data_IF_245980533590
#
_entry.id   IF_245980533590
#
_cell.length_a   1.000
_cell.length_b   1.000
_cell.length_c   1.000
_cell.angle_alpha   90.00
_cell.angle_beta   90.00
_cell.angle_gamma   90.00
#
_symmetry.space_group_name_H-M   'P 1'
#
loop_
_entity.id
_entity.type
_entity.pdbx_description
1 polymer ?
#
# COMPACT_ATOMS: atom_id res chain seq x y z
N UNK A 1 -1.28 -28.78 -55.27
CA UNK A 1 0.16 -28.56 -54.79
C UNK A 1 0.29 -26.88 -54.44
N UNK A 2 0.30 -26.06 -55.26
CA UNK A 2 0.18 -24.90 -55.32
C UNK A 2 -0.41 -24.01 -54.47
N UNK A 3 -1.79 -24.30 -54.72
CA UNK A 3 -3.05 -23.57 -54.18
C UNK A 3 -2.32 -23.40 -52.35
N UNK A 4 -2.02 -24.96 -52.03
CA UNK A 4 -2.13 -25.14 -50.90
C UNK A 4 -1.09 -24.64 -50.04
N UNK A 5 0.13 -23.98 -50.99
CA UNK A 5 1.55 -23.34 -50.17
C UNK A 5 1.11 -21.99 -50.18
N UNK A 6 -0.04 -21.36 -51.53
CA UNK A 6 -0.12 -19.80 -51.60
C UNK A 6 -1.19 -19.72 -49.98
N UNK A 7 -2.34 -20.62 -49.53
CA UNK A 7 -3.10 -20.41 -48.47
C UNK A 7 -2.43 -20.32 -47.46
N UNK A 8 -1.34 -21.25 -47.34
CA UNK A 8 0.00 -20.99 -45.86
C UNK A 8 0.34 -19.95 -46.41
N UNK A 9 1.20 -19.67 -46.96
CA UNK A 9 1.94 -18.16 -47.24
C UNK A 9 0.69 -17.25 -46.73
N UNK A 10 -0.41 -16.89 -47.15
CA UNK A 10 -1.12 -15.85 -46.89
C UNK A 10 -1.59 -15.66 -45.31
N UNK A 11 -1.49 -17.38 -44.68
CA UNK A 11 -2.05 -17.13 -43.25
C UNK A 11 -0.70 -16.43 -42.65
N UNK A 12 0.38 -16.83 -43.27
CA UNK A 12 1.69 -16.26 -42.50
C UNK A 12 1.74 -15.13 -42.52
N UNK A 13 1.62 -14.21 -43.84
CA UNK A 13 1.55 -12.86 -43.82
C UNK A 13 0.31 -11.92 -43.15
N UNK A 14 -0.87 -12.70 -42.71
CA UNK A 14 -2.10 -12.32 -42.00
C UNK A 14 -1.53 -12.23 -40.35
N UNK A 15 -1.30 -13.31 -40.15
CA UNK A 15 -0.62 -13.45 -38.96
C UNK A 15 0.81 -12.70 -38.07
N UNK A 16 1.62 -12.30 -39.36
CA UNK A 16 2.38 -11.29 -39.20
C UNK A 16 2.03 -9.94 -39.01
N UNK A 17 0.98 -9.59 -40.08
CA UNK A 17 0.18 -8.28 -39.56
C UNK A 17 -0.26 -8.15 -38.60
N UNK A 18 -1.01 -9.04 -38.60
CA UNK A 18 -1.98 -9.25 -36.88
C UNK A 18 -0.75 -8.95 -35.97
N UNK A 19 0.24 -9.50 -36.00
CA UNK A 19 1.53 -9.09 -34.35
C UNK A 19 1.97 -8.18 -34.75
N UNK A 20 2.30 -7.27 -35.78
CA UNK A 20 2.10 -5.81 -35.73
C UNK A 20 1.20 -4.83 -34.87
N UNK A 21 0.28 -5.31 -35.46
CA UNK A 21 -1.09 -4.52 -35.11
C UNK A 21 -1.78 -4.54 -33.53
N UNK A 22 -1.31 -5.74 -33.03
CA UNK A 22 -1.16 -6.28 -31.43
C UNK A 22 -0.02 -4.86 -30.72
N UNK A 23 0.68 -5.79 -31.49
CA UNK A 23 2.19 -4.86 -30.43
C UNK A 23 1.86 -3.30 -30.52
N UNK A 24 1.60 -2.62 -31.78
CA UNK A 24 1.21 -1.63 -31.46
C UNK A 24 0.44 -0.91 -30.61
N UNK A 25 -1.12 -1.94 -30.57
CA UNK A 25 -1.86 -1.44 -28.84
C UNK A 25 -1.56 -1.78 -27.76
N UNK A 26 -0.38 -2.87 -27.43
CA UNK A 26 0.42 -3.11 -26.72
C UNK A 26 1.37 -1.88 -25.73
N UNK A 27 1.72 -1.10 -26.70
CA UNK A 27 3.00 -0.28 -26.70
C UNK A 27 2.12 1.02 -26.59
N UNK A 28 0.83 1.07 -26.99
CA UNK A 28 0.14 2.11 -26.48
C UNK A 28 -0.49 2.32 -25.40
N UNK A 29 -1.12 0.91 -24.72
CA UNK A 29 -1.23 0.92 -23.52
C UNK A 29 -0.23 0.83 -22.37
N UNK A 30 0.75 0.94 -22.82
CA UNK A 30 1.49 0.77 -21.53
C UNK A 30 2.45 2.13 -21.83
N UNK A 31 1.93 3.19 -22.32
CA UNK A 31 2.22 4.87 -22.01
C UNK A 31 1.10 5.28 -22.08
N UNK A 32 -0.04 4.64 -21.57
CA UNK A 32 -0.95 5.13 -20.87
C UNK A 32 -0.62 5.06 -19.01
N UNK A 33 -0.45 3.30 -19.43
CA UNK A 33 -0.32 2.72 -17.84
C UNK A 33 1.27 3.83 -17.11
N UNK A 34 2.29 4.15 -17.80
CA UNK A 34 3.50 5.00 -17.66
C UNK A 34 3.04 6.15 -17.23
N UNK A 35 2.39 6.91 -17.69
CA UNK A 35 1.61 8.38 -17.82
C UNK A 35 0.67 8.12 -16.48
N UNK A 36 -0.23 7.18 -16.59
CA UNK A 36 -0.98 7.17 -15.02
C UNK A 36 -0.16 7.10 -13.64
N UNK A 37 0.82 6.02 -13.74
CA UNK A 37 1.50 5.80 -12.94
C UNK A 37 1.99 7.01 -12.33
N UNK A 38 2.89 7.41 -13.21
CA UNK A 38 3.55 9.02 -12.92
C UNK A 38 2.98 9.91 -12.12
N UNK A 39 1.67 10.07 -13.06
CA UNK A 39 0.98 11.50 -12.41
C UNK A 39 -0.17 10.62 -11.02
N UNK A 40 -0.54 9.67 -10.70
CA UNK A 40 -0.88 9.08 -9.73
C UNK A 40 -0.04 9.02 -8.62
N UNK A 41 1.23 8.82 -8.68
CA UNK A 41 2.39 8.59 -7.33
C UNK A 41 2.08 9.74 -6.97
N UNK A 42 2.10 11.35 -7.06
CA UNK A 42 2.31 12.29 -6.15
C UNK A 42 1.54 12.43 -5.59
N UNK A 43 0.05 12.36 -5.96
CA UNK A 43 -1.42 12.01 -5.34
C UNK A 43 -1.27 11.09 -4.06
N UNK A 44 -0.95 9.86 -4.20
CA UNK A 44 -0.59 8.85 -3.26
C UNK A 44 0.53 9.55 -2.59
N UNK A 45 1.15 10.13 -2.84
CA UNK A 45 2.49 10.41 -1.65
C UNK A 45 1.84 11.44 -0.80
N UNK A 46 0.83 11.72 -1.27
CA UNK A 46 0.23 13.30 -0.46
C UNK A 46 -0.67 13.02 0.57
N UNK A 47 -1.14 11.69 -0.07
CA UNK A 47 -2.30 11.38 0.78
C UNK A 47 -1.76 10.48 2.02
N UNK A 48 -0.35 9.55 1.81
CA UNK A 48 0.28 9.08 2.56
C UNK A 48 0.94 10.12 3.92
N UNK A 49 1.49 11.36 3.34
CA UNK A 49 1.89 12.28 4.09
C UNK A 49 0.80 12.93 5.19
N UNK A 50 -0.58 12.85 4.31
CA UNK A 50 -1.53 13.19 5.64
C UNK A 50 -1.80 12.21 6.71
N UNK A 51 -2.27 11.27 5.89
CA UNK A 51 -2.35 10.11 6.71
C UNK A 51 -1.07 10.33 7.89
N UNK A 52 0.20 9.57 7.79
CA UNK A 52 1.03 10.09 8.32
C UNK A 52 1.27 11.33 9.60
N UNK A 53 0.82 12.59 9.17
CA UNK A 53 0.75 13.49 10.07
C UNK A 53 -0.52 13.61 11.01
N UNK A 54 -1.17 12.57 10.58
CA UNK A 54 -2.43 13.17 11.12
C UNK A 54 -2.08 12.27 12.53
N UNK A 55 -1.25 10.81 12.00
CA UNK A 55 -0.84 9.61 13.00
C UNK A 55 -0.02 10.26 14.27
N UNK A 56 0.89 10.93 13.81
CA UNK A 56 1.97 11.52 14.45
C UNK A 56 1.47 12.61 15.32
N UNK A 57 0.17 13.13 15.29
CA UNK A 57 -0.93 14.49 16.19
C UNK A 57 -1.42 13.36 17.12
N UNK A 58 -2.37 12.18 17.13
CA UNK A 58 -3.25 11.18 17.55
C UNK A 58 -2.51 10.00 18.44
N UNK A 59 -1.62 9.44 17.55
CA UNK A 59 -1.33 8.23 18.15
C UNK A 59 0.03 8.27 18.87
N UNK A 60 -0.09 9.22 19.92
CA UNK A 60 0.71 9.09 20.94
C UNK A 60 0.73 8.97 22.09
N UNK A 61 2.22 8.71 22.85
CA UNK A 61 1.94 7.98 23.83
C UNK A 61 1.66 9.02 25.35
N UNK A 62 1.82 8.29 26.29
CA UNK A 62 1.27 8.90 28.37
C UNK A 62 2.30 10.25 27.67
N UNK A 63 3.33 10.96 27.45
CA UNK A 63 4.33 11.87 27.08
C UNK A 63 3.62 12.77 26.34
N UNK A 64 3.15 12.61 25.49
CA UNK A 64 2.41 13.23 24.48
C UNK A 64 3.53 12.93 22.89
N UNK A 65 4.63 12.11 22.84
CA UNK A 65 5.39 11.62 21.76
C UNK A 65 4.29 10.62 20.76
N UNK A 66 4.63 10.87 19.52
CA UNK A 66 4.52 10.22 18.50
C UNK A 66 4.88 8.42 18.78
N UNK A 67 3.83 8.02 18.23
CA UNK A 67 4.18 6.43 18.71
C UNK A 67 4.77 6.05 17.25
N UNK A 68 5.70 5.43 16.68
CA UNK A 68 6.12 4.84 15.41
C UNK A 68 6.63 3.58 15.26
N UNK A 69 6.55 2.37 14.18
CA UNK A 69 6.98 1.68 14.22
C UNK A 69 7.95 0.93 14.24
N UNK A 70 8.27 -0.07 14.77
CA UNK A 70 9.78 -0.17 16.01
C UNK A 70 9.64 -0.17 16.92
N UNK A 71 9.04 0.97 17.79
CA UNK A 71 8.85 1.29 18.99
C UNK A 71 9.05 0.35 19.47
N UNK A 72 9.41 0.19 20.91
CA UNK A 72 8.64 -0.55 22.27
C UNK A 72 7.68 0.42 23.03
N UNK A 73 6.42 0.05 23.33
CA UNK A 73 5.43 0.62 24.34
C UNK A 73 5.27 -0.40 25.13
N UNK A 74 5.32 0.31 26.96
CA UNK A 74 5.24 -0.55 27.88
C UNK A 74 3.91 0.19 28.55
N UNK A 75 3.53 -0.86 29.18
CA UNK A 75 2.26 -0.22 30.02
C UNK A 75 2.22 -1.95 31.33
N UNK A 76 2.04 -0.99 32.59
CA UNK A 76 2.10 -1.88 34.11
C UNK A 76 3.32 -3.03 33.86
N UNK A 77 4.68 -2.61 33.11
CA UNK A 77 5.46 -3.56 33.55
C UNK A 77 5.27 -4.54 32.00
N UNK A 78 4.20 -4.60 31.13
CA UNK A 78 4.06 -4.92 29.62
C UNK A 78 4.55 -4.51 28.39
N UNK A 79 5.63 -4.93 27.77
CA UNK A 79 6.10 -4.78 26.74
C UNK A 79 5.33 -5.15 25.19
N UNK A 80 5.49 -4.35 24.35
CA UNK A 80 5.20 -4.48 23.06
C UNK A 80 5.99 -3.84 21.65
N UNK A 81 6.02 -4.48 20.94
CA UNK A 81 6.44 -3.78 19.75
C UNK A 81 5.70 -3.69 18.70
N UNK A 82 5.75 -2.07 18.34
CA UNK A 82 5.01 -1.07 17.26
C UNK A 82 4.90 -1.65 15.81
N UNK A 83 4.38 -2.76 15.12
CA UNK A 83 4.56 -3.27 14.33
C UNK A 83 4.09 -2.78 12.97
N UNK A 84 2.62 -2.01 13.76
CA UNK A 84 2.16 -1.22 12.18
C UNK A 84 1.48 -0.11 13.13
N UNK A 85 1.11 1.09 12.36
CA UNK A 85 0.31 2.36 12.52
C UNK A 85 -0.84 2.70 11.27
N UNK A 86 -2.02 2.69 11.66
CA UNK A 86 -3.04 2.79 10.58
C UNK A 86 -4.26 3.98 10.47
N UNK A 87 -4.80 4.43 10.06
CA UNK A 87 -6.44 4.57 9.84
C UNK A 87 -7.35 3.58 9.56
N UNK A 88 -8.81 3.20 9.91
CA UNK A 88 -9.72 2.49 9.13
C UNK A 88 -10.25 3.41 8.38
N UNK A 89 -10.19 2.92 6.57
CA UNK A 89 -11.09 4.05 5.81
C UNK A 89 -12.03 3.13 5.67
N UNK A 90 -13.39 3.72 5.52
CA UNK A 90 -14.99 2.88 5.54
C UNK A 90 -15.29 4.53 5.06
N UNK A 91 -16.15 3.90 3.79
CA UNK A 91 -17.10 4.91 3.38
C UNK A 91 -16.79 6.29 3.02
N UNK A 92 -15.67 6.20 2.50
CA UNK A 92 -14.58 7.97 2.48
C UNK A 92 -15.03 8.67 3.48
N UNK A 93 -14.63 7.96 4.74
CA UNK A 93 -13.69 8.28 6.07
C UNK A 93 -12.50 7.90 6.66
N UNK A 94 -11.51 8.84 6.84
CA UNK A 94 -10.58 8.41 7.71
C UNK A 94 -10.74 7.95 9.18
N UNK A 95 -10.92 7.16 9.52
CA UNK A 95 -11.44 6.56 10.36
C UNK A 95 -10.08 6.54 12.27
N UNK A 96 -10.64 6.14 13.14
CA UNK A 96 -10.28 5.99 14.20
C UNK A 96 -8.41 5.71 14.23
N UNK A 97 -7.46 6.40 14.25
CA UNK A 97 -6.33 5.85 14.50
C UNK A 97 -5.71 5.03 15.18
N UNK A 98 -5.52 3.78 15.00
CA UNK A 98 -4.46 2.63 15.78
C UNK A 98 -3.11 2.38 15.61
N UNK A 99 -2.43 1.68 16.67
CA UNK A 99 -1.62 1.09 16.30
C UNK A 99 -1.71 -0.41 16.36
N UNK A 100 -0.67 -1.14 15.45
CA UNK A 100 -1.02 -2.92 15.49
C UNK A 100 0.40 -2.80 16.48
N UNK A 101 0.91 -4.45 17.64
CA UNK A 101 1.75 -4.54 18.64
C UNK A 101 1.57 -6.07 18.73
N UNK A 102 2.70 -6.23 19.10
CA UNK A 102 3.32 -7.54 19.05
C UNK A 102 3.71 -7.92 20.79
N UNK A 103 3.13 -8.24 21.43
CA UNK A 103 3.30 -8.51 22.92
C UNK A 103 5.26 -9.39 23.36
N UNK A 104 5.78 -9.13 23.70
CA UNK A 104 6.60 -10.00 23.67
C UNK A 104 6.37 -11.20 24.41
N UNK A 105 6.90 -12.09 23.50
CA UNK A 105 7.21 -13.34 23.87
C UNK A 105 5.51 -13.70 23.37
N UNK A 106 4.79 -13.35 22.43
CA UNK A 106 3.41 -13.66 21.65
C UNK A 106 3.45 -13.75 20.81
N UNK A 107 3.03 -14.69 19.77
CA UNK A 107 2.64 -14.80 18.12
C UNK A 107 1.79 -13.74 17.45
N UNK A 108 0.67 -13.59 18.15
CA UNK A 108 -0.77 -13.08 18.22
C UNK A 108 -0.72 -10.91 18.63
N UNK A 109 -1.26 -10.47 17.15
CA UNK A 109 -1.06 -8.88 17.22
C UNK A 109 -2.61 -8.71 18.01
N UNK A 110 -2.04 -7.09 18.16
CA UNK A 110 -3.58 -6.70 18.93
C UNK A 110 -3.20 -5.27 18.49
N UNK A 111 -4.80 -4.43 18.31
CA UNK A 111 -4.60 -3.45 18.11
C UNK A 111 -4.83 -2.56 19.18
N UNK A 112 -4.34 -1.47 19.60
CA UNK A 112 -4.42 -0.57 20.25
C UNK A 112 -4.76 0.67 19.98
N UNK A 113 -6.14 1.29 20.76
CA UNK A 113 -6.74 2.48 19.79
C UNK A 113 -5.74 3.89 20.66
N UNK A 114 -5.93 4.67 20.18
CA UNK A 114 -5.28 6.06 20.43
C UNK A 114 -5.72 6.74 21.83
N UNK A 115 -6.80 6.50 22.33
CA UNK A 115 -7.35 6.70 23.88
C UNK A 115 -6.81 5.96 24.52
N UNK A 116 -6.10 4.77 24.14
CA UNK A 116 -5.70 3.81 25.33
C UNK A 116 -4.70 4.04 25.23
N UNK A 117 -3.71 4.69 24.54
CA UNK A 117 -2.11 4.88 24.07
C UNK A 117 -2.01 5.90 25.38
N UNK A 118 -2.40 6.49 25.84
CA UNK A 118 -2.37 7.91 26.54
C UNK A 118 -1.86 7.38 27.66
N UNK A 119 -2.15 5.75 28.25
CA UNK A 119 -1.69 4.71 29.29
C UNK A 119 0.08 4.36 29.53
N UNK A 120 -0.03 4.33 27.85
CA UNK A 120 1.23 4.03 27.70
C UNK A 120 2.62 4.56 27.50
N UNK A 121 3.81 4.65 27.87
CA UNK A 121 5.33 5.26 27.70
C UNK A 121 5.82 4.35 26.51
N UNK A 122 6.79 5.00 26.11
CA UNK A 122 7.47 4.88 25.29
C UNK A 122 8.69 4.01 25.88
N UNK A 123 9.75 2.68 25.91
CA UNK A 123 10.83 2.33 26.07
C UNK A 123 11.99 2.51 25.69
#
# INVERSE_FOLDING_TARGET
MKESNEKHNNRIADAEQLTKDVRAIYSEIEVFENSYKRQIAPLKQKIAQLEESFLDKWLVDSNGKPVWKGMIIEKDGKRFEVINRYQQYLFGYLGNPRVTVLPKGKQRTLDIFSSELVEFTIV
#
